data_IF_358851451848
#
_entry.id   IF_358851451848
#
_cell.length_a   1.000
_cell.length_b   1.000
_cell.length_c   1.000
_cell.angle_alpha   90.00
_cell.angle_beta   90.00
_cell.angle_gamma   90.00
#
_symmetry.space_group_name_H-M   'P 1'
#
loop_
_entity.id
_entity.type
_entity.pdbx_description
1 polymer ?
#
# COMPACT_ATOMS: atom_id res chain seq x y z
N UNK A 1 -15.50 10.24 3.45
CA UNK A 1 -15.87 8.81 2.87
C UNK A 1 -17.33 8.71 3.65
N UNK A 2 -18.48 8.59 2.73
CA UNK A 2 -19.74 8.27 3.39
C UNK A 2 -20.05 6.77 3.29
N UNK A 3 -18.72 5.76 3.64
CA UNK A 3 -18.88 4.36 3.87
C UNK A 3 -19.96 3.66 2.42
N UNK A 4 -19.70 4.29 1.20
CA UNK A 4 -19.97 3.69 0.22
C UNK A 4 -19.13 2.75 -0.51
N UNK A 5 -19.13 1.56 -0.97
CA UNK A 5 -18.70 0.45 -1.98
C UNK A 5 -18.41 0.83 -3.27
N UNK A 6 -17.62 1.28 -3.94
CA UNK A 6 -17.36 1.47 -5.70
C UNK A 6 -16.53 0.06 -5.75
N UNK A 7 -17.39 -0.45 -7.13
CA UNK A 7 -16.72 -1.17 -7.80
C UNK A 7 -16.46 -0.54 -9.12
N UNK A 8 -15.09 -0.82 -9.31
CA UNK A 8 -14.55 -0.71 -10.19
C UNK A 8 -14.52 -1.28 -11.45
N UNK A 9 -14.82 -1.07 -12.92
CA UNK A 9 -14.83 -2.11 -13.83
C UNK A 9 -14.34 -1.52 -15.06
N UNK A 10 -13.05 -2.06 -15.72
CA UNK A 10 -12.14 -1.83 -17.07
C UNK A 10 -12.37 -2.90 -18.22
N UNK A 11 -11.99 -2.27 -19.12
CA UNK A 11 -12.46 -2.98 -20.50
C UNK A 11 -11.27 -4.18 -20.73
N UNK A 12 -11.50 -5.45 -20.79
CA UNK A 12 -10.87 -6.68 -20.78
C UNK A 12 -10.83 -7.03 -22.42
N UNK A 13 -11.75 -6.78 -22.92
CA UNK A 13 -11.36 -7.14 -24.81
C UNK A 13 -10.51 -6.09 -25.37
N UNK A 14 -10.02 -6.62 -26.39
CA UNK A 14 -9.29 -5.34 -27.60
C UNK A 14 -11.07 -5.28 -28.33
N UNK A 15 -11.09 -3.83 -28.40
CA UNK A 15 -12.04 -3.02 -29.28
C UNK A 15 -11.91 -2.80 -30.80
N UNK A 16 -10.28 -3.11 -31.30
CA UNK A 16 -9.92 -4.17 -32.88
C UNK A 16 -10.98 -5.23 -32.84
N UNK A 17 -11.07 -6.04 -32.29
CA UNK A 17 -11.32 -7.62 -32.39
C UNK A 17 -12.91 -8.02 -32.33
N UNK A 18 -13.72 -6.60 -31.50
CA UNK A 18 -14.74 -7.00 -30.37
C UNK A 18 -15.59 -6.98 -32.01
N UNK A 19 -16.59 -8.05 -32.21
CA UNK A 19 -17.82 -7.54 -33.50
C UNK A 19 -18.98 -7.13 -32.18
N UNK A 20 -18.66 -7.06 -31.31
CA UNK A 20 -19.71 -5.89 -30.29
C UNK A 20 -19.54 -5.22 -29.00
N UNK A 21 -20.32 -4.61 -27.89
CA UNK A 21 -19.58 -3.90 -26.83
C UNK A 21 -18.64 -4.78 -26.37
N UNK A 22 -17.71 -4.29 -25.72
CA UNK A 22 -16.25 -4.64 -25.57
C UNK A 22 -16.86 -4.95 -24.07
N UNK A 23 -15.96 -6.53 -23.73
CA UNK A 23 -16.42 -6.73 -22.67
C UNK A 23 -15.81 -6.21 -21.71
N UNK A 24 -16.56 -6.28 -20.06
CA UNK A 24 -16.08 -5.06 -19.02
C UNK A 24 -16.36 -6.01 -18.08
N UNK A 25 -15.26 -5.70 -16.76
CA UNK A 25 -15.15 -6.76 -15.50
C UNK A 25 -14.98 -6.13 -14.25
N UNK A 26 -15.23 -6.38 -13.83
CA UNK A 26 -14.94 -5.74 -12.09
C UNK A 26 -13.65 -6.21 -11.89
N UNK A 27 -12.59 -5.07 -12.06
CA UNK A 27 -11.58 -5.67 -11.31
C UNK A 27 -10.90 -4.96 -10.03
N UNK A 28 -11.85 -4.20 -9.70
CA UNK A 28 -11.88 -4.26 -8.04
C UNK A 28 -13.17 -3.50 -7.13
N UNK A 29 -13.34 -3.83 -6.36
CA UNK A 29 -14.34 -3.38 -5.39
C UNK A 29 -13.85 -2.11 -4.29
N UNK A 30 -13.53 -1.22 -4.35
CA UNK A 30 -13.04 -0.33 -3.46
C UNK A 30 -14.06 -0.18 -2.01
N UNK A 31 -13.75 -0.23 -1.16
CA UNK A 31 -14.71 -0.25 0.41
C UNK A 31 -13.89 0.36 1.91
N UNK A 32 -15.03 1.16 2.21
CA UNK A 32 -14.06 1.65 3.72
C UNK A 32 -12.70 1.14 4.16
N UNK A 33 -12.74 -0.29 4.67
CA UNK A 33 -12.00 -0.93 5.40
C UNK A 33 -11.03 -1.24 4.37
N UNK A 34 -10.76 -1.52 2.72
CA UNK A 34 -10.03 -1.79 1.70
C UNK A 34 -9.10 -0.84 1.24
N UNK A 35 -9.39 0.48 1.78
CA UNK A 35 -8.41 1.68 1.31
C UNK A 35 -7.04 1.01 1.00
N UNK A 36 -6.68 1.85 0.13
CA UNK A 36 -5.20 1.55 0.00
C UNK A 36 -4.29 2.86 -0.62
N UNK A 37 -5.12 3.59 -1.58
CA UNK A 37 -4.58 4.87 -2.31
C UNK A 37 -4.57 5.93 -1.06
N UNK A 38 -3.75 6.29 -0.91
CA UNK A 38 -3.23 7.78 0.14
C UNK A 38 -4.51 8.88 -0.40
N UNK A 39 -4.59 9.17 -1.32
CA UNK A 39 -5.42 10.59 -1.25
C UNK A 39 -6.79 10.05 -0.75
N UNK A 40 -7.21 9.17 -0.71
CA UNK A 40 -8.53 8.11 0.11
C UNK A 40 -7.98 7.86 1.64
N UNK A 41 -6.93 7.63 1.97
CA UNK A 41 -6.75 7.54 3.68
C UNK A 41 -6.13 8.84 4.42
N UNK A 42 -6.64 8.54 5.81
CA UNK A 42 -5.93 9.48 6.36
C UNK A 42 -4.56 9.19 7.02
N UNK A 43 -3.59 10.29 6.99
CA UNK A 43 -2.20 9.64 6.76
C UNK A 43 -1.69 9.27 8.35
N UNK A 44 -2.88 9.91 9.57
CA UNK A 44 -2.93 9.59 11.15
C UNK A 44 -3.71 8.72 11.49
N UNK A 45 -4.61 7.75 10.46
CA UNK A 45 -5.94 7.14 10.82
C UNK A 45 -5.30 5.76 10.29
N UNK A 46 -5.74 4.37 11.43
CA UNK A 46 -5.71 3.03 10.54
C UNK A 46 -7.29 2.96 9.99
N UNK A 47 -7.23 2.31 9.14
CA UNK A 47 -8.33 2.18 8.14
C UNK A 47 -8.76 0.53 8.33
N UNK A 48 -9.25 -0.16 9.56
CA UNK A 48 -9.53 -1.23 9.55
C UNK A 48 -10.86 -2.16 9.41
N UNK A 49 -10.41 -2.89 8.71
CA UNK A 49 -11.44 -4.08 8.55
C UNK A 49 -11.47 -5.06 10.23
N UNK A 50 -12.56 -5.72 10.42
CA UNK A 50 -12.72 -6.62 11.60
C UNK A 50 -13.53 -7.49 11.18
N UNK A 51 -13.28 -8.95 11.40
CA UNK A 51 -14.04 -9.91 11.78
C UNK A 51 -14.58 -10.74 13.04
N UNK A 52 -15.85 -11.10 13.71
CA UNK A 52 -16.00 -11.80 14.80
C UNK A 52 -16.75 -12.89 14.30
N UNK A 53 -16.15 -13.83 15.30
CA UNK A 53 -17.31 -15.25 14.93
C UNK A 53 -17.21 -15.44 16.54
N UNK A 54 -18.30 -16.07 16.56
CA UNK A 54 -18.95 -16.54 17.80
C UNK A 54 -18.93 -18.36 17.78
N UNK A 55 -18.57 -19.31 18.51
CA UNK A 55 -18.79 -20.61 18.40
C UNK A 55 -18.45 -21.48 19.99
N UNK A 56 -19.19 -21.65 20.51
CA UNK A 56 -19.40 -22.51 21.94
C UNK A 56 -18.93 -21.59 23.30
N UNK A 57 -19.56 -20.04 22.86
CA UNK A 57 -19.23 -19.32 24.36
C UNK A 57 -17.98 -18.55 24.22
N UNK A 58 -16.79 -18.94 22.81
CA UNK A 58 -16.05 -17.75 22.47
C UNK A 58 -16.17 -17.48 21.30
N UNK A 59 -15.56 -16.19 21.39
CA UNK A 59 -15.59 -14.98 20.44
C UNK A 59 -14.28 -14.95 19.94
N UNK A 60 -14.04 -15.06 18.53
CA UNK A 60 -13.09 -14.74 17.92
C UNK A 60 -13.33 -13.39 16.99
N UNK A 61 -11.99 -12.75 17.13
CA UNK A 61 -12.00 -11.31 16.46
C UNK A 61 -10.91 -11.22 15.51
N UNK A 62 -10.88 -11.02 14.30
CA UNK A 62 -9.55 -10.62 13.33
C UNK A 62 -9.70 -9.32 13.18
N UNK A 63 -8.62 -8.83 12.80
CA UNK A 63 -8.44 -7.40 12.37
C UNK A 63 -7.37 -7.22 11.19
N UNK A 64 -7.75 -6.27 10.01
CA UNK A 64 -6.71 -6.13 9.52
C UNK A 64 -6.89 -4.90 8.85
N UNK A 65 -5.63 -4.42 8.57
CA UNK A 65 -5.19 -3.33 8.02
C UNK A 65 -4.65 -3.23 6.49
N UNK A 66 -5.28 -3.50 5.76
CA UNK A 66 -4.57 -3.55 3.71
C UNK A 66 -3.79 -2.56 3.57
N UNK A 67 -3.87 -1.56 3.90
CA UNK A 67 -2.64 -0.50 3.82
C UNK A 67 -1.44 -0.28 4.68
N UNK A 68 -1.56 -1.53 5.63
CA UNK A 68 -0.28 -1.29 6.29
C UNK A 68 0.72 -3.07 6.04
N UNK A 69 -0.45 -3.95 5.77
CA UNK A 69 -0.10 -5.34 6.27
C UNK A 69 -0.40 -5.59 7.07
N UNK A 70 -1.17 -5.22 8.41
CA UNK A 70 -1.40 -5.62 9.89
C UNK A 70 -2.17 -6.35 9.93
N UNK A 71 -2.26 -7.27 10.38
CA UNK A 71 -3.01 -8.73 10.22
C UNK A 71 -3.06 -9.49 11.67
N UNK A 72 -3.86 -9.21 12.46
CA UNK A 72 -4.42 -9.64 14.15
C UNK A 72 -5.28 -10.45 14.57
N UNK A 73 -5.26 -11.40 15.53
CA UNK A 73 -6.17 -11.97 16.15
C UNK A 73 -6.17 -12.03 17.44
N UNK A 74 -7.36 -12.08 18.24
CA UNK A 74 -7.71 -12.21 19.90
C UNK A 74 -9.02 -13.40 19.66
N UNK A 75 -8.63 -14.13 20.55
CA UNK A 75 -10.15 -14.86 21.07
C UNK A 75 -10.04 -14.78 22.53
N UNK A 76 -11.71 -14.65 22.90
CA UNK A 76 -11.92 -14.58 24.51
C UNK A 76 -13.53 -14.89 24.70
N UNK A 77 -13.18 -15.31 25.83
CA UNK A 77 -15.00 -16.30 26.33
C UNK A 77 -15.58 -15.01 26.91
N UNK A 78 -14.89 -13.67 26.74
CA UNK A 78 -16.10 -12.72 27.32
C UNK A 78 -16.28 -11.56 26.42
N UNK A 79 -17.84 -11.20 26.18
CA UNK A 79 -18.19 -10.50 25.28
C UNK A 79 -17.67 -9.09 25.60
N UNK A 80 -17.40 -8.56 26.92
CA UNK A 80 -16.99 -7.65 27.73
C UNK A 80 -15.68 -6.91 27.06
N UNK A 81 -14.63 -7.89 26.88
CA UNK A 81 -13.40 -7.86 26.16
C UNK A 81 -13.67 -7.08 24.45
N UNK A 82 -14.46 -8.05 23.97
CA UNK A 82 -14.57 -7.79 22.87
C UNK A 82 -14.60 -6.98 22.05
N UNK A 83 -16.20 -6.49 22.90
CA UNK A 83 -16.76 -5.00 22.98
C UNK A 83 -16.06 -4.02 23.23
N UNK A 84 -15.02 -3.85 24.09
CA UNK A 84 -13.64 -2.87 24.77
C UNK A 84 -12.81 -2.80 23.33
N UNK A 85 -12.04 -3.90 22.72
CA UNK A 85 -11.55 -3.90 21.40
C UNK A 85 -12.10 -3.27 20.37
N UNK A 86 -13.22 -3.58 20.19
CA UNK A 86 -13.73 -3.54 18.94
C UNK A 86 -14.24 -1.61 19.26
N UNK A 87 -14.38 -1.14 20.21
CA UNK A 87 -14.44 0.10 20.00
C UNK A 87 -13.73 0.84 20.16
N UNK A 88 -11.98 0.07 20.86
CA UNK A 88 -10.87 0.78 20.83
C UNK A 88 -10.65 0.74 19.38
N UNK A 89 -10.23 -0.47 18.45
CA UNK A 89 -10.29 -0.55 16.93
C UNK A 89 -11.08 0.63 15.97
N UNK A 90 -12.25 1.12 16.56
CA UNK A 90 -13.14 1.74 15.86
C UNK A 90 -12.86 1.17 14.05
N UNK A 91 -13.29 -0.06 13.76
CA UNK A 91 -13.70 -0.61 12.10
C UNK A 91 -14.23 0.25 11.23
N UNK A 92 -13.75 0.12 10.29
CA UNK A 92 -14.21 0.84 9.07
C UNK A 92 -15.06 -0.53 8.74
N UNK A 93 -15.38 -1.43 8.75
CA UNK A 93 -16.08 -2.40 8.40
C UNK A 93 -15.89 -3.31 9.29
N UNK A 94 -16.87 -3.88 9.87
CA UNK A 94 -17.40 -5.27 10.34
C UNK A 94 -17.83 -6.08 10.18
N UNK A 95 -17.39 -7.40 9.76
CA UNK A 95 -17.71 -8.44 9.27
C UNK A 95 -18.23 -9.58 9.92
N UNK A 96 -19.89 -10.06 9.62
CA UNK A 96 -20.16 -11.03 10.87
C UNK A 96 -20.80 -12.18 10.00
N UNK A 97 -21.06 -13.29 10.58
CA UNK A 97 -21.86 -14.22 10.29
C UNK A 97 -23.16 -13.63 10.14
N UNK A 98 -23.78 -14.49 8.52
CA UNK A 98 -25.56 -14.28 8.37
C UNK A 98 -26.15 -14.93 9.53
N UNK A 99 -27.40 -14.00 9.85
CA UNK A 99 -27.74 -14.15 10.98
C UNK A 99 -27.15 -15.33 12.40
N UNK A 100 -26.10 -14.78 12.97
CA UNK A 100 -25.67 -14.47 13.72
C UNK A 100 -26.01 -13.48 14.89
N UNK A 101 -26.20 -14.29 16.10
CA UNK A 101 -27.03 -13.28 17.46
C UNK A 101 -26.24 -12.47 17.95
N UNK A 102 -24.70 -12.29 17.66
CA UNK A 102 -24.17 -11.78 18.22
C UNK A 102 -24.21 -10.31 17.35
N UNK A 103 -24.62 -10.44 16.24
CA UNK A 103 -25.08 -8.59 15.36
C UNK A 103 -25.78 -8.04 15.92
N UNK A 104 -26.80 -8.98 17.32
CA UNK A 104 -27.84 -7.52 18.38
C UNK A 104 -27.07 -7.49 19.02
N UNK A 105 -25.93 -7.72 19.66
CA UNK A 105 -24.84 -7.04 20.76
C UNK A 105 -24.01 -6.18 20.25
N UNK A 106 -23.91 -6.06 18.90
CA UNK A 106 -22.70 -5.13 17.99
C UNK A 106 -23.49 -4.71 17.43
N UNK A 107 -24.84 -3.91 17.45
CA UNK A 107 -25.83 -3.08 16.72
C UNK A 107 -25.36 -1.38 16.90
N UNK A 108 -24.84 -1.41 17.66
CA UNK A 108 -23.78 -0.16 18.18
C UNK A 108 -22.75 0.42 17.58
N UNK A 109 -21.85 -0.46 16.05
CA UNK A 109 -20.90 -0.45 15.61
C UNK A 109 -21.87 -0.35 13.84
N UNK A 110 -20.73 0.59 13.50
CA UNK A 110 -21.03 1.49 11.82
C UNK A 110 -20.29 0.47 11.05
N UNK A 111 -20.62 0.03 9.76
CA UNK A 111 -20.03 -0.42 8.59
C UNK A 111 -20.26 -1.89 9.11
N UNK A 112 -21.20 -2.63 9.56
CA UNK A 112 -21.51 -4.28 9.69
C UNK A 112 -21.59 -4.26 8.49
N UNK A 113 -21.25 -5.49 7.94
CA UNK A 113 -21.54 -6.81 6.89
C UNK A 113 -21.52 -7.54 7.08
N UNK A 114 -22.92 -8.30 6.67
CA UNK A 114 -23.11 -9.96 6.87
C UNK A 114 -22.40 -10.87 5.73
N UNK A 115 -21.45 -11.45 6.17
CA UNK A 115 -20.88 -12.39 5.38
C UNK A 115 -21.65 -13.90 5.88
N UNK A 116 -21.46 -14.77 4.51
CA UNK A 116 -21.89 -16.45 4.29
C UNK A 116 -21.00 -16.58 5.56
N UNK A 117 -21.83 -18.14 6.32
CA UNK A 117 -21.42 -18.65 7.73
C UNK A 117 -20.21 -19.26 7.29
N UNK A 118 -20.22 -20.27 5.89
CA UNK A 118 -19.62 -21.01 5.39
C UNK A 118 -18.14 -20.33 5.00
N UNK A 119 -17.86 -19.04 5.13
CA UNK A 119 -16.80 -17.96 5.44
C UNK A 119 -16.10 -18.05 6.30
N UNK A 120 -16.47 -18.73 7.03
CA UNK A 120 -16.12 -18.54 9.38
C UNK A 120 -15.43 -20.52 9.00
N UNK A 121 -15.66 -20.84 8.10
CA UNK A 121 -15.96 -22.40 8.53
C UNK A 121 -13.78 -22.87 8.88
N UNK A 122 -13.58 -23.71 9.77
CA UNK A 122 -12.42 -23.40 10.15
C UNK A 122 -11.03 -24.41 9.44
N UNK A 123 -11.73 -25.21 8.44
CA UNK A 123 -10.75 -26.23 7.58
C UNK A 123 -10.35 -25.07 6.81
N UNK A 124 -11.52 -24.69 5.53
CA UNK A 124 -11.11 -23.33 4.73
C UNK A 124 -9.98 -22.57 5.50
N UNK A 125 -10.88 -21.88 6.53
CA UNK A 125 -10.12 -20.71 7.08
C UNK A 125 -8.71 -20.99 7.41
N UNK A 126 -7.85 -22.23 7.98
CA UNK A 126 -6.78 -23.26 8.64
C UNK A 126 -6.35 -22.45 7.09
N UNK A 127 -6.38 -23.37 5.89
CA UNK A 127 -6.33 -23.62 4.28
C UNK A 127 -6.04 -22.45 3.81
N UNK A 128 -7.01 -21.27 4.07
CA UNK A 128 -6.90 -20.06 3.51
C UNK A 128 -5.52 -19.65 4.00
N UNK A 129 -5.28 -19.42 5.60
CA UNK A 129 -4.09 -18.87 6.03
C UNK A 129 -3.09 -19.42 5.74
N UNK A 130 -2.62 -20.59 5.85
CA UNK A 130 -1.23 -21.19 5.22
C UNK A 130 -0.87 -21.10 3.47
N UNK A 131 -1.99 -21.11 2.79
CA UNK A 131 -1.96 -20.76 2.04
C UNK A 131 -1.21 -19.27 1.42
N UNK A 132 -1.76 -18.18 2.11
CA UNK A 132 -1.27 -16.79 2.01
C UNK A 132 -0.11 -16.72 2.87
N UNK A 133 0.18 -17.55 3.87
CA UNK A 133 1.36 -17.39 4.75
C UNK A 133 2.96 -18.56 3.84
N UNK A 134 1.99 -19.51 3.10
CA UNK A 134 3.34 -19.87 2.50
C UNK A 134 3.52 -21.22 3.36
N UNK A 135 3.13 -21.51 4.73
CA UNK A 135 3.52 -22.61 5.79
C UNK A 135 2.82 -23.61 5.83
N UNK A 136 3.36 -24.47 6.45
CA UNK A 136 2.38 -26.09 6.64
C UNK A 136 1.54 -26.04 7.79
N UNK A 137 1.67 -25.18 8.88
CA UNK A 137 0.87 -25.44 9.66
C UNK A 137 0.92 -23.35 10.65
N UNK A 138 0.20 -23.29 11.16
CA UNK A 138 -0.12 -21.92 11.98
C UNK A 138 0.77 -21.75 13.29
N UNK A 139 1.56 -22.80 13.97
CA UNK A 139 2.03 -23.15 15.06
C UNK A 139 3.05 -21.67 15.51
N UNK A 140 3.99 -21.12 13.96
CA UNK A 140 4.76 -20.00 13.82
C UNK A 140 3.88 -18.72 14.41
N UNK A 141 2.65 -18.40 14.14
CA UNK A 141 2.78 -17.21 14.47
C UNK A 141 1.34 -17.32 16.10
N UNK A 142 2.02 -18.31 17.01
CA UNK A 142 1.46 -18.93 18.30
C UNK A 142 -0.11 -18.35 18.44
N UNK A 143 -0.83 -19.00 17.29
CA UNK A 143 -2.28 -18.65 17.30
C UNK A 143 -2.83 -20.35 16.96
N UNK A 144 -2.18 -21.14 17.88
CA UNK A 144 -2.99 -22.43 16.87
C UNK A 144 -3.67 -23.13 18.36
N UNK A 145 -4.10 -22.10 19.17
CA UNK A 145 -4.87 -22.83 20.62
C UNK A 145 -6.00 -21.61 20.05
N UNK A 146 -6.08 -20.80 19.29
CA UNK A 146 -7.38 -19.82 18.98
C UNK A 146 -8.53 -20.28 17.17
N UNK A 147 -9.10 -21.15 17.47
CA UNK A 147 -9.86 -21.47 16.69
C UNK A 147 -10.69 -21.02 15.95
N UNK A 148 -11.35 -20.60 17.05
CA UNK A 148 -12.64 -19.27 16.52
C UNK A 148 -12.16 -18.11 15.99
N UNK A 149 -11.03 -17.52 16.48
CA UNK A 149 -10.34 -16.22 15.85
C UNK A 149 -9.52 -16.74 14.62
N UNK A 150 -8.91 -17.67 14.00
CA UNK A 150 -8.67 -18.32 12.85
C UNK A 150 -9.90 -18.35 12.10
N UNK A 151 -10.88 -18.78 12.26
CA UNK A 151 -12.61 -18.52 11.50
C UNK A 151 -12.90 -17.08 11.55
N UNK A 152 -12.52 -16.18 12.34
CA UNK A 152 -12.31 -15.09 11.69
C UNK A 152 -11.59 -14.31 10.78
N UNK A 153 -9.95 -15.09 10.95
CA UNK A 153 -9.10 -14.31 10.06
C UNK A 153 -9.24 -14.79 8.42
N UNK A 154 -9.85 -16.07 8.78
CA UNK A 154 -9.93 -16.63 7.27
C UNK A 154 -11.21 -15.81 6.54
N UNK A 155 -12.32 -15.33 7.04
CA UNK A 155 -13.21 -14.22 6.61
C UNK A 155 -12.95 -13.20 6.06
N UNK A 156 -12.26 -12.68 7.17
CA UNK A 156 -11.33 -11.35 6.73
C UNK A 156 -10.62 -11.05 5.14
N UNK A 157 -9.65 -12.70 5.10
CA UNK A 157 -8.69 -12.94 3.96
C UNK A 157 -9.77 -13.04 2.76
N UNK A 158 -10.63 -14.02 3.23
CA UNK A 158 -11.63 -13.90 2.03
C UNK A 158 -12.61 -12.89 1.52
N UNK A 159 -12.60 -11.95 2.41
CA UNK A 159 -13.27 -10.55 2.33
C UNK A 159 -12.61 -9.73 1.35
N UNK A 160 -10.96 -9.78 1.59
CA UNK A 160 -10.06 -8.69 1.40
C UNK A 160 -9.48 -8.82 -0.09
N UNK A 161 -9.73 -10.59 -0.11
CA UNK A 161 -8.70 -11.34 -1.77
C UNK A 161 -10.47 -11.06 -2.78
N UNK A 162 -11.89 -11.10 -1.91
CA UNK A 162 -12.94 -10.72 -3.11
C UNK A 162 -12.90 -9.40 -3.69
N UNK A 163 -12.54 -8.22 -2.76
CA UNK A 163 -12.55 -7.18 -2.84
C UNK A 163 -10.96 -6.18 -3.95
N UNK A 164 -10.01 -6.97 -3.39
CA UNK A 164 -9.10 -6.33 -4.41
C UNK A 164 -8.81 -7.58 -5.46
N UNK A 165 -9.38 -8.78 -5.44
CA UNK A 165 -8.97 -9.54 -6.88
C UNK A 165 -7.58 -9.79 -7.34
N UNK A 166 -6.63 -9.82 -6.57
CA UNK A 166 -5.60 -9.53 -6.37
C UNK A 166 -5.08 -10.26 -5.20
N UNK A 167 -3.95 -11.12 -5.97
CA UNK A 167 -2.52 -11.69 -4.09
C UNK A 167 -2.28 -10.21 -3.38
N UNK A 168 -2.35 -11.43 -2.26
CA UNK A 168 -2.04 -10.08 -1.22
C UNK A 168 -0.65 -10.26 -0.22
N UNK A 169 0.39 -10.06 -1.11
CA UNK A 169 2.10 -10.56 -0.93
C UNK A 169 2.59 -9.82 0.36
N UNK A 170 1.85 -8.37 0.75
CA UNK A 170 2.53 -7.43 1.73
C UNK A 170 1.54 -8.30 2.93
N UNK A 171 0.90 -9.18 3.08
CA UNK A 171 0.46 -9.72 4.55
C UNK A 171 1.52 -11.17 4.93
N UNK A 172 2.48 -10.76 5.20
CA UNK A 172 3.53 -12.16 5.41
C UNK A 172 3.07 -12.39 7.32
N UNK A 173 2.23 -12.03 7.63
CA UNK A 173 2.42 -12.74 9.19
C UNK A 173 0.95 -12.47 9.95
N UNK A 174 0.63 -13.40 10.58
CA UNK A 174 -0.62 -12.99 11.81
C UNK A 174 0.08 -13.22 13.33
N UNK A 175 -0.92 -12.21 13.89
CA UNK A 175 -0.19 -12.06 15.28
C UNK A 175 -1.18 -11.98 16.37
N UNK A 176 -0.74 -13.16 17.32
CA UNK A 176 -1.75 -12.88 18.59
C UNK A 176 -2.07 -11.36 19.31
N UNK A 177 -2.98 -11.11 19.38
CA UNK A 177 -3.22 -9.50 20.53
C UNK A 177 -3.18 -10.54 21.46
N UNK A 178 -2.56 -9.98 22.86
CA UNK A 178 -2.09 -10.29 24.04
C UNK A 178 -2.85 -9.31 24.98
N UNK A 179 -3.79 -9.69 25.58
CA UNK A 179 -4.73 -8.46 26.23
C UNK A 179 -3.74 -9.03 27.66
N UNK A 180 -3.19 -9.58 28.07
CA UNK A 180 -2.37 -9.92 29.45
C UNK A 180 -1.39 -9.04 29.53
N UNK A 181 -0.77 -8.79 28.05
CA UNK A 181 0.37 -7.77 27.94
C UNK A 181 0.00 -6.23 28.31
N UNK A 182 -1.18 -5.60 28.32
CA UNK A 182 -1.53 -4.38 28.09
C UNK A 182 -2.41 -4.24 29.37
N UNK A 183 -2.99 -2.95 29.41
CA UNK A 183 -3.88 -2.28 30.15
C UNK A 183 -5.11 -2.01 29.73
N UNK A 184 -6.15 -3.11 29.97
CA UNK A 184 -7.66 -3.17 29.24
C UNK A 184 -7.78 -1.56 30.08
N UNK A 185 -8.93 -1.01 29.04
CA UNK A 185 -9.15 0.37 29.48
C UNK A 185 -10.81 0.29 28.73
N UNK A 186 -11.83 0.28 29.42
CA UNK A 186 -13.21 0.70 28.88
C UNK A 186 -13.35 1.58 28.13
N UNK A 187 -14.82 1.22 27.33
CA UNK A 187 -15.24 2.47 26.07
C UNK A 187 -14.99 3.47 26.74
N UNK A 188 -16.35 3.45 28.03
CA UNK A 188 -16.57 4.75 29.09
C UNK A 188 -15.43 5.16 29.91
N UNK A 189 -14.23 4.60 29.96
CA UNK A 189 -13.44 5.44 30.52
C UNK A 189 -12.41 6.12 29.45
N UNK A 190 -11.84 5.22 28.49
CA UNK A 190 -11.14 5.73 26.96
C UNK A 190 -11.88 6.79 26.95
N UNK A 191 -13.20 7.26 26.80
CA UNK A 191 -13.75 7.90 26.41
C UNK A 191 -13.74 9.37 27.39
N UNK A 192 -14.08 9.39 28.36
CA UNK A 192 -14.06 10.31 29.56
C UNK A 192 -12.67 10.68 29.68
N UNK A 193 -11.94 10.12 29.37
CA UNK A 193 -10.71 10.57 29.30
C UNK A 193 -9.63 11.22 28.06
N UNK A 194 -10.36 11.56 27.19
CA UNK A 194 -10.14 11.76 25.70
C UNK A 194 -8.78 11.74 25.04
N UNK A 195 -8.47 10.55 25.29
CA UNK A 195 -7.32 9.40 24.89
C UNK A 195 -6.89 10.49 23.41
N UNK A 196 -7.81 9.82 22.54
CA UNK A 196 -7.89 9.75 21.32
C UNK A 196 -8.47 10.95 20.59
N UNK A 197 -9.75 10.55 20.79
CA UNK A 197 -11.13 11.52 20.80
C UNK A 197 -11.65 12.25 21.80
N UNK A 198 -11.95 13.70 21.62
CA UNK A 198 -12.85 14.19 22.69
C UNK A 198 -14.00 13.75 22.57
N UNK A 199 -15.06 14.35 23.65
CA UNK A 199 -16.37 14.09 23.48
C UNK A 199 -17.18 14.49 22.49
N UNK A 200 -16.52 15.20 21.65
CA UNK A 200 -17.65 15.67 20.51
C UNK A 200 -16.90 14.67 19.54
N UNK A 201 -16.43 13.89 19.75
CA UNK A 201 -15.58 12.91 18.97
C UNK A 201 -14.84 13.58 17.33
N UNK A 202 -13.89 14.80 17.80
CA UNK A 202 -12.97 15.39 17.59
C UNK A 202 -11.47 14.94 17.98
N UNK A 203 -10.59 15.66 17.56
CA UNK A 203 -8.93 14.80 18.06
C UNK A 203 -7.93 16.00 18.48
N UNK A 204 -9.37 17.22 18.39
CA UNK A 204 -8.54 18.55 18.97
C UNK A 204 -8.78 18.59 20.66
N UNK A 205 -7.79 18.88 21.59
CA UNK A 205 -7.51 18.83 22.89
C UNK A 205 -7.85 17.55 23.71
N UNK A 206 -7.10 16.49 22.65
CA UNK A 206 -7.13 15.28 23.43
C UNK A 206 -5.87 15.22 23.97
N UNK A 207 -5.59 14.29 24.40
CA UNK A 207 -3.75 13.85 25.20
C UNK A 207 -3.03 13.36 24.14
N UNK A 208 -3.57 12.72 22.83
CA UNK A 208 -2.97 12.32 21.79
C UNK A 208 -2.58 13.74 21.12
N UNK A 209 -3.46 14.51 20.67
CA UNK A 209 -2.78 16.06 20.68
C UNK A 209 -1.86 16.38 21.10
N UNK A 210 -1.79 16.90 22.63
CA UNK A 210 -0.78 17.12 23.45
C UNK A 210 0.46 16.36 23.07
N UNK A 211 0.38 15.23 22.79
CA UNK A 211 1.56 14.56 22.98
C UNK A 211 2.31 14.13 21.51
N UNK A 212 1.05 14.06 20.42
CA UNK A 212 1.88 13.80 19.16
C UNK A 212 3.08 14.97 18.49
N UNK A 213 4.32 14.96 18.66
CA UNK A 213 5.21 15.64 17.97
C UNK A 213 5.92 14.17 17.19
N UNK A 214 5.42 13.41 16.55
CA UNK A 214 5.73 12.88 15.48
C UNK A 214 5.97 13.12 13.90
N UNK A 215 7.10 12.95 13.30
CA UNK A 215 7.63 13.42 12.14
C UNK A 215 6.97 12.17 10.89
N UNK A 216 6.77 11.25 11.19
CA UNK A 216 6.13 9.92 10.44
C UNK A 216 4.93 9.63 10.33
N UNK A 217 3.90 9.67 9.71
CA UNK A 217 2.45 9.48 9.72
C UNK A 217 2.92 7.44 10.46
N UNK A 218 3.56 7.19 10.65
CA UNK A 218 3.57 6.08 10.79
C UNK A 218 3.78 5.47 12.40
N UNK A 219 4.55 6.98 13.02
CA UNK A 219 4.97 7.19 14.50
C UNK A 219 3.70 7.88 14.92
N UNK A 220 2.72 8.21 14.89
CA UNK A 220 1.80 9.09 15.29
C UNK A 220 0.98 7.96 15.25
N UNK A 221 0.34 6.85 14.08
CA UNK A 221 0.15 6.01 14.53
C UNK A 221 0.23 4.47 15.60
N UNK A 222 1.38 4.76 15.39
CA UNK A 222 2.21 3.64 16.51
C UNK A 222 1.86 4.69 17.94
N UNK A 223 2.23 5.88 18.08
CA UNK A 223 1.74 6.80 19.04
C UNK A 223 -0.10 6.40 19.42
N UNK A 224 -0.58 6.80 18.77
CA UNK A 224 -2.32 6.36 19.13
C UNK A 224 -2.63 5.05 19.54
N UNK A 225 -1.83 4.24 18.88
CA UNK A 225 -2.10 2.80 19.71
C UNK A 225 -1.23 2.37 21.18
N UNK A 226 -0.06 2.80 21.28
CA UNK A 226 0.38 3.07 22.57
C UNK A 226 -0.20 3.92 24.02
N UNK A 227 -0.68 5.03 23.34
CA UNK A 227 -1.88 5.39 24.54
C UNK A 227 -3.09 4.95 24.33
N UNK A 228 -3.67 4.05 23.86
CA UNK A 228 -4.89 3.41 23.52
C UNK A 228 -4.66 1.66 24.30
N UNK A 229 -3.35 1.41 24.41
CA UNK A 229 -2.99 -0.17 24.69
C UNK A 229 -1.83 0.29 25.71
N UNK A 230 -2.06 1.09 26.83
CA UNK A 230 -1.02 1.16 27.68
C UNK A 230 -0.41 -0.51 28.35
N UNK A 231 1.09 -0.39 27.91
CA UNK A 231 1.61 -1.83 28.51
C UNK A 231 1.78 -1.90 30.22
N UNK A 232 1.30 -3.62 30.50
CA UNK A 232 1.53 -3.79 31.85
C UNK A 232 2.93 -4.34 32.30
N UNK A 233 3.85 -4.99 31.01
CA UNK A 233 4.92 -5.18 31.56
C UNK A 233 6.08 -4.29 31.78
N UNK A 234 6.77 -4.36 33.42
CA UNK A 234 7.54 -3.21 33.69
C UNK A 234 8.98 -3.19 32.82
N UNK A 235 9.22 -4.18 32.70
CA UNK A 235 10.72 -4.32 31.79
C UNK A 235 10.53 -3.61 30.50
N UNK A 236 9.43 -3.48 29.80
CA UNK A 236 9.58 -3.01 28.69
C UNK A 236 9.57 -2.03 28.45
N UNK A 237 8.24 -1.41 29.88
CA UNK A 237 8.16 0.14 29.92
C UNK A 237 9.64 0.54 30.07
N UNK A 238 10.12 0.44 30.90
CA UNK A 238 11.30 0.74 32.17
C UNK A 238 12.94 0.77 30.27
N UNK A 239 13.01 -0.39 29.99
CA UNK A 239 13.59 -0.30 28.13
C UNK A 239 13.25 1.20 27.35
N UNK A 240 12.02 1.37 27.73
CA UNK A 240 11.63 2.60 26.69
C UNK A 240 11.65 3.88 27.14
N UNK A 241 11.39 3.70 28.79
CA UNK A 241 11.83 5.16 29.30
C UNK A 241 13.41 5.37 29.36
N UNK A 242 13.98 4.29 29.46
CA UNK A 242 15.85 3.94 29.51
C UNK A 242 15.78 4.91 28.09
N UNK A 243 15.39 4.54 27.20
CA UNK A 243 15.72 4.89 25.40
C UNK A 243 15.31 6.32 25.48
N UNK A 244 14.18 7.08 25.93
CA UNK A 244 13.62 8.43 25.91
C UNK A 244 14.98 9.23 26.84
N UNK A 245 15.28 8.78 28.15
CA UNK A 245 16.29 9.20 28.80
C UNK A 245 17.87 9.50 27.83
N UNK A 246 18.39 8.55 27.68
CA UNK A 246 19.34 8.64 26.43
C UNK A 246 19.43 9.33 25.63
N UNK A 247 18.07 9.51 24.50
CA UNK A 247 17.72 10.30 23.85
C UNK A 247 17.95 11.65 24.62
N UNK A 248 17.35 12.11 25.46
CA UNK A 248 17.15 13.68 26.29
C UNK A 248 18.85 13.68 26.70
N UNK A 249 19.41 13.28 27.27
CA UNK A 249 20.65 13.32 27.71
C UNK A 249 22.00 13.92 27.02
N UNK A 250 21.79 13.31 25.40
CA UNK A 250 22.71 13.98 24.54
C UNK A 250 22.15 14.78 23.47
N UNK A 251 20.78 15.42 23.60
CA UNK A 251 20.24 16.22 22.64
C UNK A 251 20.16 15.73 21.16
N UNK A 252 20.08 14.11 21.00
CA UNK A 252 20.36 13.39 19.51
C UNK A 252 18.93 13.39 19.15
N UNK A 253 18.08 13.53 19.45
CA UNK A 253 16.63 13.26 19.09
C UNK A 253 16.02 14.36 18.32
N UNK A 254 16.68 15.33 18.05
CA UNK A 254 16.86 16.87 17.37
C UNK A 254 17.05 16.22 15.65
N UNK A 255 18.48 15.93 15.14
CA UNK A 255 18.96 15.37 14.10
C UNK A 255 17.77 14.20 13.90
N UNK A 256 17.57 13.26 14.57
CA UNK A 256 16.69 12.04 14.51
C UNK A 256 15.61 12.37 13.88
N UNK A 257 14.97 13.73 14.79
CA UNK A 257 13.63 13.99 14.12
C UNK A 257 13.91 14.80 12.45
N UNK A 258 14.80 15.74 12.34
CA UNK A 258 15.13 16.22 11.40
C UNK A 258 14.78 15.12 10.24
N UNK A 259 16.19 14.21 10.35
CA UNK A 259 15.98 13.02 9.49
C UNK A 259 14.75 12.18 9.18
N UNK A 260 13.78 11.89 10.27
CA UNK A 260 12.32 11.12 10.37
C UNK A 260 11.52 12.17 9.56
N UNK A 261 11.71 13.38 9.70
CA UNK A 261 10.62 14.65 8.80
C UNK A 261 10.95 14.26 7.72
N UNK A 262 11.89 13.68 6.80
CA UNK A 262 11.76 13.48 5.63
C UNK A 262 11.21 12.02 5.21
N UNK A 263 11.33 11.17 6.04
CA UNK A 263 10.97 9.93 5.88
C UNK A 263 9.17 9.57 5.03
N UNK A 264 9.57 8.85 4.13
CA UNK A 264 8.00 8.74 3.61
C UNK A 264 6.88 7.49 4.49
N UNK A 265 5.69 7.53 4.10
CA UNK A 265 4.91 6.53 4.85
C UNK A 265 5.19 4.86 4.36
N UNK A 266 6.29 4.68 4.51
CA UNK A 266 7.35 3.38 4.18
C UNK A 266 6.13 1.67 4.02
N UNK A 267 5.12 1.91 5.65
CA UNK A 267 3.97 0.59 5.16
C UNK A 267 3.46 0.71 4.13
N UNK A 268 2.74 1.50 3.88
CA UNK A 268 2.28 2.60 3.18
C UNK A 268 2.28 1.77 1.42
N UNK A 269 3.64 2.20 1.47
CA UNK A 269 4.04 2.61 0.06
C UNK A 269 4.47 1.18 -0.20
N UNK A 270 4.85 0.35 0.50
CA UNK A 270 5.62 -0.96 0.09
C UNK A 270 3.89 -2.15 0.11
N UNK A 271 2.95 -1.54 0.88
CA UNK A 271 1.58 -2.59 1.02
C UNK A 271 1.33 -2.08 -1.18
N UNK A 272 1.70 -1.16 -1.77
CA UNK A 272 1.03 -0.57 -2.86
C UNK A 272 1.77 -0.67 -3.83
N UNK A 273 3.20 -1.15 -3.45
CA UNK A 273 4.12 -1.85 -4.55
C UNK A 273 3.51 -2.97 -4.52
N UNK A 274 3.14 -4.10 -3.50
CA UNK A 274 2.60 -5.25 -3.42
C UNK A 274 1.34 -5.64 -4.08
N UNK A 275 1.00 -5.02 -3.60
CA UNK A 275 -0.78 -4.60 -4.40
C UNK A 275 -0.50 -4.16 -6.08
N UNK A 276 0.64 -4.14 -6.47
CA UNK A 276 0.69 -3.24 -8.08
C UNK A 276 -0.02 -2.04 -8.20
N UNK A 277 -0.43 -1.11 -7.38
CA UNK A 277 -0.93 0.04 -7.45
C UNK A 277 -0.05 1.35 -7.21
N UNK A 278 0.97 1.26 -6.91
CA UNK A 278 1.92 2.26 -6.07
C UNK A 278 2.39 3.06 -7.46
N UNK A 279 2.22 4.74 -6.75
CA UNK A 279 2.48 5.72 -8.37
C UNK A 279 3.97 5.84 -8.59
N UNK A 280 4.35 6.49 -9.04
CA UNK A 280 5.76 6.75 -9.61
C UNK A 280 6.20 7.76 -8.22
N UNK A 281 5.93 8.53 -7.32
CA UNK A 281 5.99 9.36 -6.53
C UNK A 281 6.02 8.87 -5.18
N UNK A 282 5.37 7.46 -4.93
CA UNK A 282 5.85 6.55 -3.96
C UNK A 282 6.92 5.35 -4.01
N UNK A 283 7.47 5.47 -5.04
CA UNK A 283 8.57 4.93 -5.53
C UNK A 283 10.03 6.27 -5.13
N UNK A 284 9.75 6.86 -5.33
CA UNK A 284 10.33 7.83 -5.61
C UNK A 284 10.53 8.49 -3.65
N UNK A 285 9.79 8.99 -2.82
CA UNK A 285 9.48 8.73 -1.38
C UNK A 285 10.31 7.21 -0.78
N UNK A 286 9.98 5.96 -1.44
CA UNK A 286 11.24 4.79 -0.97
C UNK A 286 12.28 5.46 -1.36
N UNK A 287 12.47 5.51 -2.00
CA UNK A 287 14.14 5.88 -2.82
C UNK A 287 14.53 6.42 -1.58
N UNK A 288 13.77 8.13 -1.68
CA UNK A 288 14.25 9.37 -0.83
C UNK A 288 14.08 8.41 0.62
N UNK A 289 13.70 8.00 1.36
CA UNK A 289 13.74 7.50 2.90
C UNK A 289 14.80 6.18 2.67
N UNK A 290 15.27 5.37 2.07
CA UNK A 290 15.96 4.45 1.92
C UNK A 290 17.14 4.78 2.12
N UNK A 291 17.62 6.24 1.35
CA UNK A 291 18.96 7.43 1.33
C UNK A 291 19.06 7.71 2.43
N UNK A 292 18.35 7.73 3.62
CA UNK A 292 18.04 8.23 4.91
C UNK A 292 19.01 7.10 6.06
N UNK A 293 18.40 5.76 5.11
CA UNK A 293 19.05 4.92 6.52
C UNK A 293 20.31 4.90 6.48
N UNK A 294 21.49 4.95 5.79
CA UNK A 294 22.83 4.91 6.48
C UNK A 294 22.96 6.13 7.47
N UNK A 295 22.71 7.43 7.08
CA UNK A 295 23.13 8.35 8.54
C UNK A 295 21.95 8.26 9.26
N UNK A 296 20.83 7.60 9.09
CA UNK A 296 20.19 7.66 10.41
C UNK A 296 20.64 6.34 11.53
N UNK A 297 21.22 5.10 10.58
CA UNK A 297 21.88 4.19 11.60
C UNK A 297 23.25 4.95 12.35
N UNK A 298 23.62 5.60 11.92
CA UNK A 298 25.06 6.43 12.29
C UNK A 298 24.86 7.21 13.34
N UNK A 299 23.84 7.87 13.02
CA UNK A 299 22.98 8.54 14.11
C UNK A 299 22.73 8.63 15.54
N UNK A 300 22.25 6.69 15.09
CA UNK A 300 22.18 6.03 16.10
C UNK A 300 23.04 5.64 17.13
N UNK A 301 24.00 5.05 16.64
CA UNK A 301 25.30 4.22 16.51
C UNK A 301 26.12 5.47 17.26
N UNK A 302 25.91 6.92 17.35
CA UNK A 302 26.92 7.29 17.98
C UNK A 302 25.89 7.94 19.63
N UNK A 303 24.79 7.51 19.37
CA UNK A 303 24.00 7.58 20.84
C UNK A 303 24.35 6.46 21.50
N UNK A 304 24.06 5.36 21.15
CA UNK A 304 24.06 4.36 21.68
C UNK A 304 25.27 3.84 22.49
N UNK A 305 25.32 3.54 24.19
CA UNK A 305 26.27 3.18 24.93
C UNK A 305 26.32 1.77 24.56
N UNK A 306 27.78 1.91 24.62
CA UNK A 306 28.24 -0.02 24.19
C UNK A 306 27.96 -0.69 25.82
N UNK A 307 27.71 -0.37 26.74
CA UNK A 307 27.87 -1.73 27.78
C UNK A 307 26.57 -1.91 27.59
N UNK A 308 25.56 -2.16 27.44
CA UNK A 308 24.29 -2.41 27.76
C UNK A 308 22.91 -3.06 26.58
N UNK A 309 22.70 -3.74 26.03
CA UNK A 309 21.69 -4.03 25.10
C UNK A 309 20.44 -3.21 25.90
N UNK A 310 20.12 -2.38 24.75
CA UNK A 310 19.44 -1.30 24.96
C UNK A 310 18.18 -1.74 23.98
N UNK A 311 16.93 -0.79 23.87
CA UNK A 311 16.13 -0.73 22.70
C UNK A 311 16.42 -0.14 21.47
N UNK A 312 17.27 0.97 21.78
CA UNK A 312 18.23 2.00 21.07
C UNK A 312 19.08 0.84 20.07
N UNK A 313 19.83 0.19 20.57
CA UNK A 313 20.65 -1.03 19.86
C UNK A 313 19.73 -1.85 18.93
N UNK A 314 18.76 -2.41 19.80
CA UNK A 314 17.38 -2.61 18.50
C UNK A 314 16.92 -2.19 17.65
N UNK A 315 16.60 -1.08 17.86
CA UNK A 315 16.39 -0.28 17.04
C UNK A 315 17.30 0.17 15.73
N UNK A 316 18.65 0.22 16.29
CA UNK A 316 19.50 0.91 15.44
C UNK A 316 19.63 -0.28 14.40
N UNK A 317 19.84 -1.93 15.00
CA UNK A 317 20.25 -3.27 14.04
C UNK A 317 19.13 -3.51 12.68
N UNK A 318 17.85 -2.83 13.26
CA UNK A 318 16.91 -2.70 12.59
C UNK A 318 16.46 -1.91 10.89
N UNK A 319 17.42 -1.06 11.82
CA UNK A 319 17.02 -0.03 10.72
C UNK A 319 19.10 -0.02 9.69
N UNK A 320 19.21 -0.76 9.08
CA UNK A 320 19.89 -1.11 8.06
C UNK A 320 19.89 -0.73 6.91
N UNK A 321 21.19 -0.40 6.41
CA UNK A 321 21.28 0.22 5.18
C UNK A 321 20.52 -1.07 4.18
N UNK A 322 19.70 -0.29 2.80
CA UNK A 322 19.29 -1.07 1.95
C UNK A 322 20.22 -0.70 0.57
N UNK A 323 21.51 -0.99 0.35
CA UNK A 323 22.45 -0.36 -0.69
C UNK A 323 21.77 -0.73 -2.02
N UNK A 324 21.59 -1.86 -2.35
CA UNK A 324 20.87 -2.76 -3.71
C UNK A 324 19.93 -2.36 -3.93
N UNK A 325 18.75 -1.84 -3.21
CA UNK A 325 17.31 -1.35 -3.57
C UNK A 325 17.47 0.37 -3.45
N UNK A 326 18.21 0.68 -2.78
CA UNK A 326 18.25 2.13 -2.46
C UNK A 326 19.15 2.30 -3.88
N UNK A 327 20.36 1.59 -4.39
CA UNK A 327 20.55 2.08 -5.78
C UNK A 327 20.26 2.00 -6.95
N UNK A 328 19.29 0.84 -7.22
CA UNK A 328 18.00 0.50 -8.32
C UNK A 328 17.22 1.73 -8.12
N UNK A 329 16.73 2.09 -7.14
CA UNK A 329 15.99 3.42 -7.14
C UNK A 329 16.58 4.36 -7.73
N UNK A 330 17.71 4.62 -7.35
CA UNK A 330 18.12 6.08 -7.53
C UNK A 330 18.98 5.80 -9.18
N UNK A 331 19.22 4.90 -9.67
CA UNK A 331 19.19 4.84 -10.70
C UNK A 331 17.79 4.84 -11.92
N UNK A 332 17.20 4.32 -11.12
CA UNK A 332 15.82 3.99 -12.21
C UNK A 332 14.94 4.97 -12.03
N UNK A 333 14.79 5.60 -11.27
CA UNK A 333 13.43 6.71 -10.93
C UNK A 333 14.38 8.29 -10.69
N UNK A 334 12.82 8.67 -11.70
CA UNK A 334 13.36 10.70 -11.54
C UNK A 334 13.25 10.96 -10.61
N UNK A 335 14.20 12.25 -10.52
CA UNK A 335 14.26 13.05 -8.94
C UNK A 335 12.87 13.18 -8.62
N UNK A 336 12.07 13.99 -9.41
CA UNK A 336 10.48 14.40 -9.34
C UNK A 336 9.78 13.56 -10.28
N UNK A 337 9.27 12.60 -9.98
CA UNK A 337 8.35 11.69 -11.14
C UNK A 337 7.19 12.53 -11.10
N UNK A 338 6.31 13.00 -12.37
CA UNK A 338 5.04 12.43 -12.01
C UNK A 338 4.07 12.09 -11.31
N UNK A 339 2.92 12.30 -11.45
CA UNK A 339 1.69 11.95 -10.43
C UNK A 339 1.53 10.54 -11.08
N UNK A 340 1.20 10.61 -12.09
CA UNK A 340 0.68 9.32 -12.99
C UNK A 340 1.28 9.08 -14.08
N UNK A 341 1.62 8.00 -14.64
CA UNK A 341 2.60 6.95 -15.29
C UNK A 341 2.66 7.64 -17.02
N UNK A 342 1.26 7.37 -17.03
CA UNK A 342 1.24 8.15 -18.37
C UNK A 342 1.52 9.57 -18.81
N UNK A 343 1.76 10.01 -18.09
CA UNK A 343 2.23 11.44 -18.29
C UNK A 343 3.53 11.30 -18.77
N UNK A 344 4.86 10.09 -18.97
CA UNK A 344 5.59 9.71 -19.05
C UNK A 344 6.77 10.53 -18.36
N UNK A 345 8.25 10.26 -18.50
CA UNK A 345 9.54 10.98 -17.30
C UNK A 345 9.56 10.72 -16.16
N UNK A 346 8.78 8.96 -16.26
CA UNK A 346 9.15 8.07 -15.02
C UNK A 346 10.50 7.82 -14.67
N UNK A 347 11.07 7.59 -15.86
CA UNK A 347 12.51 6.58 -15.88
C UNK A 347 13.27 7.70 -16.13
N UNK A 348 14.50 7.47 -15.49
CA UNK A 348 15.63 8.28 -15.77
C UNK A 348 16.19 8.01 -17.36
N UNK A 349 16.69 9.08 -17.83
CA UNK A 349 17.66 8.68 -19.03
C UNK A 349 18.93 8.18 -18.64
N UNK A 350 19.44 6.93 -19.23
CA UNK A 350 20.57 6.12 -19.41
C UNK A 350 20.39 5.04 -18.41
N UNK A 351 18.77 4.94 -17.93
CA UNK A 351 18.25 3.47 -17.28
C UNK A 351 18.30 2.12 -18.18
N UNK A 352 17.68 2.52 -19.46
CA UNK A 352 17.30 1.60 -20.63
C UNK A 352 17.56 2.35 -21.52
N UNK A 353 18.64 1.76 -22.19
CA UNK A 353 18.88 2.51 -23.83
C UNK A 353 17.60 2.06 -24.60
N UNK A 354 16.80 1.20 -24.77
CA UNK A 354 15.60 1.16 -25.69
C UNK A 354 14.54 1.93 -25.38
N UNK A 355 14.29 2.41 -24.16
CA UNK A 355 13.05 3.40 -23.83
C UNK A 355 14.37 5.10 -23.66
N UNK A 356 15.25 5.02 -23.66
CA UNK A 356 16.02 6.35 -24.25
C UNK A 356 15.95 6.58 -25.82
N UNK A 357 15.84 4.96 -26.62
CA UNK A 357 15.80 5.54 -28.10
C UNK A 357 14.53 5.82 -28.70
N UNK A 358 13.22 5.71 -27.93
CA UNK A 358 11.99 5.40 -28.11
C UNK A 358 11.44 6.75 -27.68
N UNK A 359 12.12 7.51 -26.30
CA UNK A 359 12.19 8.95 -26.12
C UNK A 359 12.92 9.45 -27.04
N UNK A 360 13.93 9.42 -27.79
CA UNK A 360 14.44 10.41 -28.48
C UNK A 360 14.16 10.87 -29.71
N UNK A 361 13.07 9.45 -30.39
CA UNK A 361 12.19 9.54 -31.29
C UNK A 361 10.92 10.35 -31.08
N UNK A 362 10.31 10.16 -30.17
CA UNK A 362 9.32 11.13 -29.44
C UNK A 362 9.37 12.44 -29.34
N UNK A 363 10.77 12.90 -28.69
CA UNK A 363 10.93 14.26 -28.54
C UNK A 363 11.35 15.23 -29.63
N UNK A 364 12.03 14.10 -30.60
CA UNK A 364 12.16 14.71 -31.84
C UNK A 364 11.81 14.15 -33.36
N UNK A 365 10.80 13.98 -33.03
CA UNK A 365 9.80 13.49 -34.64
C UNK A 365 9.86 13.78 -35.78
N UNK A 366 10.62 15.37 -35.94
CA UNK A 366 11.02 16.28 -37.12
C UNK A 366 12.21 15.71 -37.53
N UNK A 367 12.94 15.35 -36.41
CA UNK A 367 14.76 15.21 -36.82
C UNK A 367 14.36 13.68 -37.31
N UNK A 368 13.82 12.72 -36.43
CA UNK A 368 13.59 11.49 -37.02
C UNK A 368 13.29 11.29 -38.33
N UNK A 369 11.91 11.94 -38.70
CA UNK A 369 11.43 12.29 -40.26
C UNK A 369 12.18 12.18 -41.01
N UNK A 370 12.99 13.61 -40.71
CA UNK A 370 14.23 13.99 -41.99
C UNK A 370 15.10 13.24 -42.43
N UNK A 371 16.16 12.38 -40.47
CA UNK A 371 16.77 10.93 -41.04
C UNK A 371 16.24 9.87 -41.85
N UNK A 372 15.00 9.34 -41.75
CA UNK A 372 13.94 8.60 -42.26
C UNK A 372 13.95 8.64 -43.67
N UNK A 373 13.99 9.95 -44.21
CA UNK A 373 13.40 10.45 -45.70
C UNK A 373 15.04 10.31 -46.03
N UNK A 374 15.94 10.91 -45.10
CA UNK A 374 17.31 10.86 -46.20
C UNK A 374 17.93 9.63 -46.57
N UNK A 375 17.60 8.57 -45.23
CA UNK A 375 18.12 6.76 -45.63
C UNK A 375 17.02 6.35 -46.26
N UNK A 376 15.54 6.85 -46.96
CA UNK A 376 15.02 6.06 -47.82
C UNK A 376 15.26 6.45 -48.99
N UNK A 377 15.73 7.85 -49.34
CA UNK A 377 16.00 8.37 -50.49
C UNK A 377 17.45 8.13 -51.10
N UNK A 378 18.31 7.68 -49.92
CA UNK A 378 19.28 7.14 -50.44
C UNK A 378 19.38 5.53 -51.22
N UNK A 379 18.58 4.91 -50.26
CA UNK A 379 18.35 3.42 -50.17
C UNK A 379 17.66 3.08 -51.87
N UNK A 380 16.51 4.49 -52.25
CA UNK A 380 15.80 3.81 -52.74
C UNK A 380 16.24 4.56 -54.25
N UNK A 381 17.01 5.94 -54.20
CA UNK A 381 17.00 6.63 -54.93
C UNK A 381 16.04 7.65 -55.49
N UNK A 382 15.62 7.71 -54.96
CA UNK A 382 14.15 8.82 -55.30
C UNK A 382 14.06 10.12 -54.44
N UNK A 383 14.62 11.15 -55.35
CA UNK A 383 14.96 12.30 -54.85
C UNK A 383 13.39 13.27 -54.17
N UNK A 384 12.56 12.71 -54.33
CA UNK A 384 11.10 13.65 -54.59
C UNK A 384 10.75 12.87 -53.44
N UNK A 385 10.87 11.82 -52.89
CA UNK A 385 10.69 11.05 -51.50
C UNK A 385 10.85 12.46 -50.16
N UNK A 386 9.28 12.24 -49.65
CA UNK A 386 9.15 13.14 -48.71
C UNK A 386 8.70 12.36 -47.62
N UNK A 387 9.01 11.65 -46.39
CA UNK A 387 8.45 11.13 -45.01
C UNK A 387 7.22 11.96 -43.73
N UNK A 388 5.96 12.19 -44.15
CA UNK A 388 5.58 12.65 -43.08
C UNK A 388 4.34 11.83 -41.97
N UNK A 389 3.72 12.47 -41.19
CA UNK A 389 3.11 11.48 -40.36
C UNK A 389 1.60 12.40 -40.25
N UNK A 390 0.60 11.41 -40.50
CA UNK A 390 -0.94 12.11 -40.25
C UNK A 390 -1.80 11.49 -39.32
N UNK A 391 -2.91 11.81 -38.74
CA UNK A 391 -3.04 11.20 -37.18
C UNK A 391 -4.37 9.90 -38.17
N UNK A 392 -4.74 10.13 -39.31
CA UNK A 392 -5.59 9.06 -40.48
C UNK A 392 -4.83 8.13 -40.54
N UNK A 393 -3.97 8.49 -41.25
CA UNK A 393 -2.78 7.21 -41.37
C UNK A 393 -1.97 6.79 -41.01
N UNK A 394 -0.92 7.42 -40.01
CA UNK A 394 0.08 7.54 -39.30
C UNK A 394 1.26 8.14 -39.99
N UNK A 395 2.80 7.49 -39.76
CA UNK A 395 3.50 7.99 -40.99
C UNK A 395 3.28 7.14 -42.37
N UNK A 396 3.36 8.23 -43.66
CA UNK A 396 3.64 7.89 -45.08
C UNK A 396 4.53 8.50 -45.48
N UNK A 397 4.49 7.88 -46.46
CA UNK A 397 5.44 8.45 -47.69
C UNK A 397 5.16 8.92 -48.91
N UNK A 398 5.29 10.27 -49.58
CA UNK A 398 5.48 10.77 -50.63
C UNK A 398 5.61 10.71 -51.65
N UNK A 399 5.79 10.29 -52.57
CA UNK A 399 6.35 10.49 -54.27
C UNK A 399 6.00 11.37 -55.13
N UNK A 400 6.23 12.19 -56.21
CA UNK A 400 5.99 12.97 -57.11
C UNK A 400 5.18 12.09 -58.35
N UNK A 401 3.88 12.24 -59.39
CA UNK A 401 3.90 11.19 -60.02
C UNK A 401 5.09 10.43 -61.09
N UNK A 402 6.29 11.50 -61.23
CA UNK A 402 7.07 10.61 -62.52
C UNK A 402 7.92 9.39 -61.80
N UNK A 403 8.48 9.78 -60.14
CA UNK A 403 9.13 8.81 -59.63
C UNK A 403 7.95 7.60 -58.67
N UNK A 404 6.71 7.62 -58.97
CA UNK A 404 6.25 6.48 -58.45
C UNK A 404 6.08 5.71 -59.32
N UNK A 405 6.53 5.81 -60.40
CA UNK A 405 6.46 4.53 -61.38
C UNK A 405 7.55 3.46 -61.08
N UNK A 406 8.76 3.97 -60.56
CA UNK A 406 9.83 3.41 -59.93
C UNK A 406 10.19 3.38 -58.28
N UNK A 407 8.78 3.18 -58.01
CA UNK A 407 8.47 3.53 -56.57
C UNK A 407 9.05 1.22 -55.82
N UNK A 408 9.40 0.96 -54.88
CA UNK A 408 10.10 -0.24 -54.54
C UNK A 408 8.11 -1.29 -54.39
N UNK A 409 8.69 -2.35 -54.77
CA UNK A 409 7.56 -3.43 -54.77
C UNK A 409 7.20 -3.69 -52.79
N UNK A 410 7.88 -3.05 -52.24
CA UNK A 410 7.69 -3.39 -51.04
C UNK A 410 6.19 -1.91 -50.17
N UNK A 411 6.52 -1.41 -50.96
CA UNK A 411 5.82 0.56 -50.67
C UNK A 411 4.19 -0.02 -51.33
N UNK A 412 3.19 0.16 -50.23
CA UNK A 412 1.74 -0.10 -50.43
C UNK A 412 1.00 0.97 -50.78
N UNK A 413 0.64 1.50 -51.90
CA UNK A 413 -0.30 2.24 -52.21
C UNK A 413 -1.46 2.79 -51.41
N UNK A 414 -1.61 3.81 -50.46
CA UNK A 414 -2.42 4.03 -50.10
C UNK A 414 -3.97 5.02 -50.58
N UNK A 415 -2.92 6.59 -51.04
CA UNK A 415 -3.84 7.36 -51.84
C UNK A 415 -2.97 8.07 -52.94
N UNK A 416 -4.02 8.60 -53.87
CA UNK A 416 -3.11 9.48 -54.76
C UNK A 416 -3.96 10.84 -54.45
N UNK A 417 -2.79 11.70 -54.46
CA UNK A 417 -2.91 13.29 -54.40
C UNK A 417 -3.03 13.82 -56.21
N UNK A 418 -3.48 14.95 -55.80
CA UNK A 418 -3.33 15.76 -57.01
C UNK A 418 -2.55 15.83 -57.98
N UNK A 419 -1.30 16.49 -57.03
CA UNK A 419 0.53 16.57 -57.96
C UNK A 419 1.24 16.06 -57.42
N UNK A 420 1.17 14.50 -56.75
CA UNK A 420 1.92 13.35 -55.74
C UNK A 420 1.49 11.89 -56.54
#
# INVERSE_FOLDING_TARGET
TEGISVAICEQTGDPATSKGPVTREVVRIITPGTLTEEALLDAQKESLICAVFERGGDYGLAVMEVSSGRFEVLQTSHLDVLKSELARLGPAELLLPQDAQIALQLEEFKGIKHRPVWEFDESESNQKLKDQFGVQDLSAFDCSDQPVAICAAGCVLAYVGETHRRQLPHLQRLRRIRNEDTIIIDPTSRRNLELVHNLLGGREHTLLSVLDQTKTPMGGRRLARWLTQPLRDSIEIESRLAAVATLQQHSTFEPLRAMLAQAGDIERIVARIALQTARPRDLARLRDTLALLPELSEVMTTVIIPEAPSLLNTLADRTRAQPVLADELQRAIETTPPVVIREGGVIKAGYDETLDELKSISEDAAAFLVKLETEEKTRTGLSSLKVGYNRVHGYFIELSKVQAQEAPITYIRRQTLKNA
#
